data_IF_074420445631
#
_entry.id   IF_074420445631
#
_cell.length_a   1.000
_cell.length_b   1.000
_cell.length_c   1.000
_cell.angle_alpha   90.00
_cell.angle_beta   90.00
_cell.angle_gamma   90.00
#
_symmetry.space_group_name_H-M   'P 1'
#
loop_
_entity.id
_entity.type
_entity.pdbx_description
1 polymer ?
#
# COMPACT_ATOMS: atom_id res chain seq x y z
N UNK A 1 -5.47 -11.60 -2.97
CA UNK A 1 -5.40 -12.25 -1.64
C UNK A 1 -6.64 -12.38 -1.19
N UNK A 2 -7.26 -14.01 -1.18
CA UNK A 2 -8.33 -14.20 -0.69
C UNK A 2 -8.18 -13.87 0.94
N UNK A 3 -9.69 -13.96 1.31
CA UNK A 3 -9.77 -14.31 3.12
C UNK A 3 -9.58 -15.40 3.51
N UNK A 4 -8.24 -15.75 3.68
CA UNK A 4 -7.94 -16.68 4.55
C UNK A 4 -8.48 -16.18 6.25
N UNK A 5 -9.37 -17.46 7.03
CA UNK A 5 -9.60 -17.48 8.46
C UNK A 5 -8.84 -16.93 9.25
N UNK A 6 -7.92 -15.79 9.22
CA UNK A 6 -7.21 -14.92 10.13
C UNK A 6 -7.93 -14.49 11.20
N UNK A 7 -7.79 -14.40 12.26
CA UNK A 7 -8.02 -13.37 13.11
C UNK A 7 -8.20 -12.03 13.08
N UNK A 8 -8.81 -10.87 13.77
CA UNK A 8 -8.32 -9.68 13.40
C UNK A 8 -7.02 -9.23 14.16
N UNK A 9 -6.95 -9.95 14.92
CA UNK A 9 -5.51 -10.32 16.09
C UNK A 9 -4.40 -10.17 14.76
N UNK A 10 -4.33 -11.41 14.31
CA UNK A 10 -3.05 -12.38 13.21
C UNK A 10 -3.30 -10.91 12.26
N UNK A 11 -4.03 -10.82 11.43
CA UNK A 11 -3.97 -9.54 10.32
C UNK A 11 -4.06 -8.71 10.91
N UNK A 12 -3.98 -7.93 12.25
CA UNK A 12 -3.26 -6.54 12.60
C UNK A 12 -1.71 -6.98 12.80
N UNK A 13 -1.28 -8.24 13.58
CA UNK A 13 0.17 -8.13 13.13
C UNK A 13 0.75 -8.01 12.20
N UNK A 14 0.10 -8.49 10.69
CA UNK A 14 0.77 -8.93 9.68
C UNK A 14 0.58 -7.88 8.96
N UNK A 15 -0.43 -6.56 9.43
CA UNK A 15 -0.18 -5.49 8.71
C UNK A 15 0.84 -4.50 9.00
N UNK A 16 1.06 -4.38 10.98
CA UNK A 16 1.98 -3.52 11.26
C UNK A 16 3.56 -4.92 11.11
N UNK A 17 3.40 -5.49 10.74
CA UNK A 17 5.02 -6.18 10.54
C UNK A 17 5.05 -5.57 8.96
N UNK A 18 4.10 -5.62 8.27
CA UNK A 18 4.56 -5.04 6.57
C UNK A 18 4.76 -3.65 6.86
N UNK A 19 4.35 -2.73 7.56
CA UNK A 19 4.22 -0.83 7.41
C UNK A 19 5.66 -0.96 8.12
N UNK A 20 5.91 -1.32 9.53
CA UNK A 20 7.26 -1.57 10.08
C UNK A 20 8.44 -1.63 8.81
N UNK A 21 8.44 -2.95 8.52
CA UNK A 21 9.48 -3.57 7.14
C UNK A 21 9.52 -2.48 5.86
N UNK A 22 8.49 -1.52 5.76
CA UNK A 22 8.66 -0.73 4.47
C UNK A 22 9.17 0.73 4.83
N UNK A 23 8.65 0.98 6.42
CA UNK A 23 9.55 2.23 7.09
C UNK A 23 11.05 1.63 7.26
N UNK A 24 11.52 0.61 7.47
CA UNK A 24 12.87 0.42 7.99
C UNK A 24 13.99 0.41 6.67
N UNK A 25 13.27 -0.29 6.08
CA UNK A 25 13.96 -0.78 4.55
C UNK A 25 14.11 0.61 3.59
N UNK A 26 12.72 0.80 3.16
CA UNK A 26 12.54 1.50 2.14
C UNK A 26 12.66 3.36 2.86
N UNK A 27 12.80 3.62 3.62
CA UNK A 27 12.98 4.99 3.98
C UNK A 27 12.00 5.99 3.37
N UNK A 28 10.73 4.97 3.17
CA UNK A 28 9.70 6.05 2.57
C UNK A 28 9.65 7.23 3.52
N UNK A 29 8.89 8.57 2.76
CA UNK A 29 8.34 9.56 3.66
C UNK A 29 7.06 8.93 4.13
N UNK A 30 6.21 8.29 4.14
CA UNK A 30 4.83 8.55 4.15
C UNK A 30 4.06 6.80 3.34
N UNK A 31 3.45 6.43 4.55
CA UNK A 31 2.85 5.02 4.41
C UNK A 31 1.41 5.13 4.06
N UNK A 32 0.97 4.54 2.51
CA UNK A 32 -0.65 4.15 2.47
C UNK A 32 -0.60 2.88 2.69
N UNK A 33 -1.67 2.22 3.01
CA UNK A 33 -2.93 1.31 2.48
C UNK A 33 -3.84 0.97 2.40
N UNK A 34 -4.36 -0.19 1.38
CA UNK A 34 -5.47 -0.35 1.42
C UNK A 34 -6.04 -1.69 2.14
N UNK A 35 -6.61 -1.35 3.36
CA UNK A 35 -7.09 -2.48 4.36
C UNK A 35 -8.69 -3.36 3.81
N UNK A 36 -9.31 -2.67 3.25
CA UNK A 36 -10.69 -3.06 2.71
C UNK A 36 -11.14 -3.42 1.67
N UNK A 37 -10.35 -3.07 0.19
CA UNK A 37 -10.42 -3.48 -0.89
C UNK A 37 -9.42 -4.59 -1.13
N UNK A 38 -9.53 -5.44 -2.64
CA UNK A 38 -9.63 -6.25 -2.99
C UNK A 38 -8.04 -5.57 -3.97
N UNK A 39 -7.43 -6.21 -4.19
CA UNK A 39 -5.66 -5.57 -4.66
C UNK A 39 -6.13 -5.81 -6.66
N UNK A 40 -7.62 -6.82 -6.85
CA UNK A 40 -8.05 -6.21 -7.99
C UNK A 40 -9.06 -5.07 -8.25
N UNK A 41 -8.84 -4.24 -7.59
CA UNK A 41 -9.89 -3.28 -7.48
C UNK A 41 -9.05 -2.12 -7.99
N UNK A 42 -9.87 -0.99 -8.80
CA UNK A 42 -9.59 0.34 -9.35
C UNK A 42 -9.30 1.03 -8.10
N UNK A 43 -7.96 1.65 -8.12
CA UNK A 43 -7.23 2.49 -7.09
C UNK A 43 -8.61 3.59 -6.66
N UNK A 44 -9.26 4.45 -7.53
CA UNK A 44 -10.01 5.13 -7.56
C UNK A 44 -11.50 4.37 -6.45
N UNK A 45 -11.55 3.27 -6.69
CA UNK A 45 -12.85 2.60 -5.89
C UNK A 45 -12.23 2.33 -4.59
N UNK A 46 -10.98 2.49 -3.94
CA UNK A 46 -10.75 1.60 -3.32
C UNK A 46 -10.89 2.54 -1.81
N UNK A 47 -11.19 1.91 -0.53
CA UNK A 47 -11.25 2.44 0.37
C UNK A 47 -12.62 3.46 0.64
N UNK A 48 -12.87 3.35 -0.20
CA UNK A 48 -14.69 4.11 -0.58
C UNK A 48 -15.70 4.08 0.61
N UNK A 49 -15.37 3.06 1.52
CA UNK A 49 -16.01 2.29 2.66
C UNK A 49 -14.76 1.77 3.33
N UNK A 50 -14.62 2.81 4.27
CA UNK A 50 -13.51 2.32 5.23
C UNK A 50 -14.28 1.77 6.53
N UNK A 51 -13.41 0.70 7.34
CA UNK A 51 -13.31 -0.08 8.64
C UNK A 51 -12.27 0.98 9.46
N UNK A 52 -13.16 1.80 9.80
CA UNK A 52 -12.15 2.85 10.22
C UNK A 52 -11.85 2.07 12.19
N UNK A 53 -12.29 1.19 12.75
CA UNK A 53 -11.89 0.14 13.26
C UNK A 53 -10.45 -0.17 13.02
N UNK A 54 -9.93 -0.95 12.18
CA UNK A 54 -8.88 -1.13 11.44
C UNK A 54 -8.02 -0.20 11.38
N UNK A 55 -8.08 0.73 10.64
CA UNK A 55 -7.12 1.78 10.80
C UNK A 55 -6.89 2.89 11.89
N UNK A 56 -7.91 3.06 12.72
CA UNK A 56 -7.33 3.37 14.41
C UNK A 56 -6.74 2.37 15.25
N UNK A 57 -6.32 0.87 14.87
CA UNK A 57 -5.45 0.11 15.18
C UNK A 57 -4.34 0.31 14.88
N UNK A 58 -4.36 0.56 13.20
CA UNK A 58 -3.24 0.78 12.65
C UNK A 58 -1.84 2.10 13.03
N UNK A 59 -0.82 1.89 13.81
CA UNK A 59 0.26 3.12 13.84
C UNK A 59 1.37 3.36 12.61
N UNK A 60 1.68 4.19 12.50
CA UNK A 60 2.34 4.72 11.72
C UNK A 60 2.19 4.33 10.25
N UNK A 61 0.94 4.73 9.70
CA UNK A 61 -0.07 4.80 8.23
C UNK A 61 -0.04 6.43 8.20
N UNK A 62 -0.34 6.66 7.04
CA UNK A 62 -0.41 8.10 6.45
C UNK A 62 -1.80 8.15 5.67
N UNK A 63 -2.36 7.13 5.35
CA UNK A 63 -3.99 6.85 5.07
C UNK A 63 -4.15 5.74 4.46
N UNK A 64 -5.14 5.45 3.79
CA UNK A 64 -6.16 4.89 3.52
C UNK A 64 -5.49 4.98 1.57
N UNK A 65 -5.94 4.36 0.24
CA UNK A 65 -5.79 4.73 -0.50
C UNK A 65 -6.36 5.87 -1.23
N UNK A 66 -7.72 5.99 -0.53
CA UNK A 66 -8.15 7.72 -1.01
C UNK A 66 -7.25 8.66 -0.54
N UNK A 67 -6.30 8.76 0.50
CA UNK A 67 -5.45 9.54 0.97
C UNK A 67 -4.31 10.03 0.29
N UNK A 68 -4.29 8.63 -0.23
CA UNK A 68 -2.83 8.77 -0.91
C UNK A 68 -2.82 9.67 -2.64
N UNK A 69 -4.47 9.12 -3.19
CA UNK A 69 -4.84 9.82 -4.03
C UNK A 69 -5.07 11.31 -4.10
N UNK A 70 -5.69 11.98 -2.92
CA UNK A 70 -5.48 13.26 -2.21
C UNK A 70 -4.61 13.86 -2.45
N UNK A 71 -3.22 13.20 -1.57
CA UNK A 71 -1.80 13.37 -1.21
C UNK A 71 -1.12 13.64 -3.03
N UNK A 72 -1.56 12.85 -3.65
CA UNK A 72 -0.95 13.21 -5.44
C UNK A 72 -1.60 14.34 -5.78
N UNK A 73 -3.19 14.34 -5.86
CA UNK A 73 -3.16 15.57 -6.53
C UNK A 73 -2.88 17.06 -5.78
N UNK A 74 -2.48 16.77 -4.57
CA UNK A 74 -2.19 18.26 -3.77
C UNK A 74 -0.78 18.47 -3.94
N UNK A 75 0.38 16.87 -4.16
CA UNK A 75 1.51 17.59 -3.91
C UNK A 75 2.15 18.40 -5.42
N UNK A 76 3.01 19.33 -5.97
CA UNK A 76 3.38 19.62 -6.83
C UNK A 76 4.95 19.16 -7.02
N UNK A 77 5.41 18.38 -6.64
CA UNK A 77 6.61 17.84 -6.50
C UNK A 77 6.83 16.57 -6.71
N UNK A 78 7.24 16.31 -7.37
CA UNK A 78 7.92 14.97 -8.06
C UNK A 78 7.48 13.50 -6.70
N UNK A 79 7.26 12.29 -7.37
CA UNK A 79 6.99 11.08 -6.15
C UNK A 79 7.86 10.15 -6.66
N UNK A 80 8.22 9.33 -5.71
CA UNK A 80 8.88 7.88 -5.59
C UNK A 80 7.97 6.84 -5.22
N UNK A 81 7.16 6.17 -5.96
CA UNK A 81 6.44 5.24 -5.72
C UNK A 81 7.15 3.87 -5.10
N UNK A 82 7.20 3.83 -4.37
CA UNK A 82 7.70 2.41 -3.76
C UNK A 82 6.64 1.43 -3.40
N UNK A 83 6.93 0.31 -3.57
CA UNK A 83 5.61 -0.86 -3.36
C UNK A 83 6.34 -2.46 -2.81
N UNK A 84 5.91 -3.22 -1.96
CA UNK A 84 7.14 -4.65 -1.68
C UNK A 84 6.57 -5.61 -2.20
N UNK A 85 5.33 -5.66 -3.30
CA UNK A 85 5.21 -6.43 -4.29
C UNK A 85 4.14 -5.73 -5.11
N UNK A 86 4.69 -6.46 -6.98
CA UNK A 86 3.54 -6.25 -7.58
C UNK A 86 2.31 -6.43 -6.86
N UNK A 87 1.84 -7.76 -6.87
CA UNK A 87 0.96 -8.20 -6.20
C UNK A 87 0.24 -7.33 -5.34
N UNK A 88 0.96 -7.05 -4.04
CA UNK A 88 0.50 -5.74 -3.29
C UNK A 88 -0.25 -4.13 -3.71
N UNK A 89 0.62 -4.34 -4.99
CA UNK A 89 0.38 -2.84 -5.76
C UNK A 89 -1.47 -2.87 -6.25
N UNK A 90 -1.29 -3.78 -7.46
CA UNK A 90 -2.64 -4.18 -7.96
C UNK A 90 -2.44 -5.49 -8.78
N UNK A 91 -3.52 -6.34 -8.56
CA UNK A 91 -3.19 -8.07 -9.07
C UNK A 91 -4.06 -7.68 -11.01
N UNK A 92 -3.86 -6.50 -11.22
CA UNK A 92 -4.45 -5.93 -12.31
C UNK A 92 -3.49 -4.82 -13.19
N UNK A 93 -2.65 -5.19 -14.29
CA UNK A 93 -1.73 -4.74 -14.60
C UNK A 93 -2.60 -2.95 -15.63
N UNK A 94 -4.11 -3.21 -16.19
CA UNK A 94 -4.41 -1.79 -16.22
C UNK A 94 -4.69 -0.92 -15.42
N UNK A 95 -4.88 -1.26 -14.26
CA UNK A 95 -5.31 -0.44 -13.09
C UNK A 95 -3.88 0.23 -13.01
N UNK A 96 -2.46 -0.41 -12.56
CA UNK A 96 -1.04 0.64 -12.61
C UNK A 96 -1.08 1.30 -13.52
N UNK A 97 -1.07 1.25 -15.03
CA UNK A 97 -1.12 1.91 -16.08
C UNK A 97 -2.06 3.34 -15.99
N UNK A 98 -3.33 2.99 -15.62
CA UNK A 98 -4.29 4.08 -15.60
C UNK A 98 -3.32 5.15 -14.21
N UNK A 99 -3.47 4.45 -12.92
CA UNK A 99 -2.85 5.30 -11.65
C UNK A 99 -1.25 6.45 -12.54
N UNK A 100 -0.35 5.65 -13.03
CA UNK A 100 0.64 6.27 -13.63
C UNK A 100 0.37 7.43 -15.11
N UNK A 101 -0.55 6.79 -15.66
CA UNK A 101 -1.29 7.56 -16.49
C UNK A 101 -1.50 9.22 -15.90
N UNK A 102 -2.60 8.84 -15.18
CA UNK A 102 -3.50 10.15 -14.26
C UNK A 102 -2.32 10.70 -13.42
N UNK A 103 -2.16 10.51 -12.80
CA UNK A 103 -0.87 10.78 -11.80
C UNK A 103 0.38 11.20 -11.89
N UNK A 104 0.74 12.01 -12.87
CA UNK A 104 2.20 12.69 -13.61
C UNK A 104 2.99 12.93 -12.32
N UNK A 105 2.57 13.48 -11.14
CA UNK A 105 3.76 13.12 -9.66
C UNK A 105 4.31 12.40 -9.90
N UNK A 106 4.14 11.06 -9.76
CA UNK A 106 4.61 9.85 -10.21
C UNK A 106 5.37 9.86 -10.58
N UNK A 107 6.91 10.05 -10.93
CA UNK A 107 8.01 9.80 -11.88
C UNK A 107 9.02 9.10 -11.96
N UNK A 108 8.70 7.74 -10.41
CA UNK A 108 9.80 6.65 -10.19
C UNK A 108 8.97 5.55 -9.54
N UNK A 109 8.88 4.96 -10.32
CA UNK A 109 7.67 3.49 -9.33
C UNK A 109 9.06 2.42 -9.34
N UNK A 110 8.88 2.14 -8.13
CA UNK A 110 10.15 0.95 -7.82
C UNK A 110 9.18 0.13 -6.87
N UNK A 111 9.67 -1.75 -7.05
CA UNK A 111 9.07 -2.55 -6.34
C UNK A 111 10.27 -3.02 -5.61
N UNK A 112 9.82 -3.20 -4.26
CA UNK A 112 11.13 -3.40 -3.31
C UNK A 112 10.38 -5.11 -3.03
N UNK A 113 11.11 -5.83 -3.71
CA UNK A 113 10.95 -7.38 -4.05
C UNK A 113 11.57 -7.60 -2.34
N UNK A 114 10.82 -8.18 -1.21
CA UNK A 114 10.91 -8.77 -0.57
C UNK A 114 11.72 -9.76 -1.07
N UNK A 115 13.44 -10.03 -1.00
CA UNK A 115 14.12 -11.00 -0.81
C UNK A 115 14.16 -11.35 0.91
N UNK A 116 13.25 -13.10 1.01
CA UNK A 116 13.78 -13.13 2.27
C UNK A 116 14.94 -13.39 1.72
N UNK A 117 16.02 -13.10 3.16
CA UNK A 117 16.83 -13.39 3.32
C UNK A 117 16.79 -14.71 3.93
N UNK A 118 16.43 -16.09 3.40
CA UNK A 118 16.61 -17.24 4.31
C UNK A 118 18.12 -17.93 4.39
N UNK A 119 18.92 -16.61 5.31
CA UNK A 119 20.02 -17.53 6.41
C UNK A 119 19.54 -18.45 6.71
N UNK A 120 19.63 -19.30 6.28
CA UNK A 120 19.64 -20.48 7.53
C UNK A 120 20.42 -20.31 8.58
N UNK A 121 20.29 -19.92 9.84
CA UNK A 121 21.18 -20.34 10.51
C UNK A 121 20.37 -21.53 11.18
#
# INVERSE_FOLDING_TARGET
MFPTADTLDNRMKLLHQMIDNLRSRSFVARIFMSSSSRASTAFVERDLKVDQKVYQQLDKVDGTTQDFIKHLNAFKRSICLVVLDFAGLSSRYHHVQELLKEYLAIKKFTVDTFMISNELL
#
